data_IF_964553309373
#
_entry.id   IF_964553309373
#
_cell.length_a   1.000
_cell.length_b   1.000
_cell.length_c   1.000
_cell.angle_alpha   90.00
_cell.angle_beta   90.00
_cell.angle_gamma   90.00
#
_symmetry.space_group_name_H-M   'P 1'
#
loop_
_entity.id
_entity.type
_entity.pdbx_description
1 polymer ?
#
# COMPACT_ATOMS: atom_id res chain seq x y z
N UNK A 1 -32.44 -58.55 -30.36
CA UNK A 1 -30.97 -58.25 -30.24
C UNK A 1 -31.54 -57.18 -31.32
N UNK A 2 -31.63 -56.82 -32.29
CA UNK A 2 -31.95 -55.74 -33.70
C UNK A 2 -33.00 -55.03 -32.87
N UNK A 3 -34.02 -55.54 -32.75
CA UNK A 3 -35.27 -54.69 -32.21
C UNK A 3 -34.62 -53.78 -30.87
N UNK A 4 -34.29 -54.75 -29.69
CA UNK A 4 -33.96 -53.13 -28.68
C UNK A 4 -32.52 -52.22 -29.02
N UNK A 5 -31.28 -52.63 -30.00
CA UNK A 5 -30.69 -51.52 -30.15
C UNK A 5 -31.43 -50.44 -31.14
N UNK A 6 -32.95 -50.83 -32.03
CA UNK A 6 -33.29 -50.27 -33.52
C UNK A 6 -34.00 -48.88 -31.92
N UNK A 7 -35.00 -49.38 -31.11
CA UNK A 7 -35.09 -48.83 -29.46
C UNK A 7 -34.38 -47.71 -28.82
N UNK A 8 -33.31 -48.09 -28.71
CA UNK A 8 -32.29 -47.40 -28.25
C UNK A 8 -31.68 -46.02 -29.01
N UNK A 9 -31.51 -46.34 -30.22
CA UNK A 9 -30.86 -45.48 -31.24
C UNK A 9 -31.94 -44.28 -31.64
N UNK A 10 -33.49 -45.08 -31.53
CA UNK A 10 -34.63 -43.40 -31.93
C UNK A 10 -34.69 -43.18 -30.40
N UNK A 11 -34.10 -43.85 -29.18
CA UNK A 11 -34.77 -43.02 -28.15
C UNK A 11 -33.44 -41.56 -28.06
N UNK A 12 -32.24 -42.23 -28.44
CA UNK A 12 -31.05 -41.28 -28.14
C UNK A 12 -31.35 -40.20 -29.62
N UNK A 13 -31.65 -40.60 -30.35
CA UNK A 13 -32.50 -39.43 -31.34
C UNK A 13 -33.27 -38.96 -31.37
N UNK A 14 -34.18 -38.63 -30.41
CA UNK A 14 -35.15 -38.05 -29.74
C UNK A 14 -34.68 -37.13 -28.77
N UNK A 15 -33.91 -37.85 -28.07
CA UNK A 15 -33.58 -36.74 -26.74
C UNK A 15 -32.07 -35.69 -27.96
N UNK A 16 -31.39 -36.08 -28.57
CA UNK A 16 -30.33 -35.30 -29.25
C UNK A 16 -31.41 -33.99 -29.80
N UNK A 17 -32.69 -34.42 -30.60
CA UNK A 17 -33.45 -33.64 -31.22
C UNK A 17 -33.92 -32.68 -30.07
N UNK A 18 -34.31 -33.00 -28.88
CA UNK A 18 -34.92 -31.96 -28.19
C UNK A 18 -33.68 -31.48 -27.49
N UNK A 19 -32.81 -31.22 -27.37
CA UNK A 19 -31.39 -30.61 -26.88
C UNK A 19 -31.24 -29.58 -27.87
N UNK A 20 -31.42 -30.13 -29.02
CA UNK A 20 -30.88 -29.04 -30.78
C UNK A 20 -32.20 -27.85 -30.10
N UNK A 21 -33.89 -28.16 -30.23
CA UNK A 21 -34.95 -27.45 -30.41
C UNK A 21 -34.85 -26.53 -29.28
N UNK A 22 -34.43 -26.64 -28.26
CA UNK A 22 -34.47 -25.94 -27.09
C UNK A 22 -33.61 -25.54 -26.49
N UNK A 23 -32.79 -24.42 -26.44
CA UNK A 23 -31.73 -23.47 -25.75
C UNK A 23 -31.79 -23.83 -24.27
N UNK A 24 -32.80 -23.71 -23.63
CA UNK A 24 -33.23 -24.22 -22.07
C UNK A 24 -32.83 -25.44 -21.92
N UNK A 25 -32.94 -26.46 -23.29
CA UNK A 25 -31.91 -27.87 -22.49
C UNK A 25 -30.88 -28.42 -22.82
N UNK A 26 -30.36 -27.43 -23.66
CA UNK A 26 -29.08 -27.04 -24.10
C UNK A 26 -28.47 -26.53 -23.22
N UNK A 27 -28.66 -25.79 -22.38
CA UNK A 27 -28.06 -25.03 -21.34
C UNK A 27 -28.14 -25.81 -20.04
N UNK A 28 -29.24 -26.82 -19.77
CA UNK A 28 -29.22 -27.73 -18.92
C UNK A 28 -28.35 -28.79 -18.86
N UNK A 29 -28.18 -29.31 -20.30
CA UNK A 29 -27.18 -30.24 -20.19
C UNK A 29 -24.96 -29.57 -19.89
N UNK A 30 -25.33 -28.54 -20.76
CA UNK A 30 -23.84 -27.68 -20.32
C UNK A 30 -23.59 -27.67 -19.00
N UNK A 31 -24.75 -27.60 -18.49
CA UNK A 31 -24.85 -27.46 -17.00
C UNK A 31 -24.29 -28.49 -16.17
N UNK A 32 -25.13 -29.23 -16.12
CA UNK A 32 -24.59 -30.99 -15.94
C UNK A 32 -23.29 -31.42 -15.96
N UNK A 33 -22.51 -30.98 -17.13
CA UNK A 33 -21.27 -31.13 -17.51
C UNK A 33 -20.43 -31.09 -16.93
N UNK A 34 -20.69 -29.62 -16.31
CA UNK A 34 -19.95 -28.29 -15.93
C UNK A 34 -19.83 -29.06 -14.34
N UNK A 35 -21.11 -29.22 -13.96
CA UNK A 35 -20.68 -29.56 -12.28
C UNK A 35 -20.62 -31.07 -11.98
N UNK A 36 -20.21 -31.65 -13.12
CA UNK A 36 -19.77 -32.98 -13.08
C UNK A 36 -18.12 -32.93 -13.20
N UNK A 37 -17.52 -32.18 -14.19
CA UNK A 37 -16.12 -31.68 -14.23
C UNK A 37 -15.77 -30.88 -12.64
N UNK A 38 -16.53 -29.87 -12.38
CA UNK A 38 -16.48 -29.55 -10.94
C UNK A 38 -15.74 -30.34 -9.76
N UNK A 39 -17.20 -31.39 -9.90
CA UNK A 39 -16.89 -32.40 -8.63
C UNK A 39 -16.03 -33.00 -8.68
N UNK A 40 -15.22 -33.53 -9.61
CA UNK A 40 -13.78 -34.10 -10.21
C UNK A 40 -12.79 -33.80 -9.79
N UNK A 41 -12.50 -32.07 -10.22
CA UNK A 41 -11.30 -31.21 -10.06
C UNK A 41 -11.36 -30.41 -9.77
N UNK A 42 -12.50 -30.24 -8.93
CA UNK A 42 -12.86 -29.09 -8.38
C UNK A 42 -11.59 -28.65 -7.20
N UNK A 43 -11.07 -27.34 -6.88
CA UNK A 43 -10.22 -27.77 -5.86
C UNK A 43 -11.27 -26.53 -4.39
N UNK A 44 -11.04 -26.33 -3.52
CA UNK A 44 -11.51 -25.36 -2.62
C UNK A 44 -11.15 -24.44 -3.07
N UNK A 45 -11.40 -23.25 -2.31
CA UNK A 45 -11.29 -22.00 -2.51
C UNK A 45 -10.10 -21.34 -2.28
N UNK A 46 -8.99 -20.81 -2.58
CA UNK A 46 -7.86 -20.39 -1.68
C UNK A 46 -7.91 -18.94 -1.15
N UNK A 47 -8.57 -18.43 -1.69
CA UNK A 47 -8.85 -17.09 -1.67
C UNK A 47 -9.66 -17.27 0.08
N UNK A 48 -9.29 -16.24 1.19
CA UNK A 48 -10.04 -16.27 2.48
C UNK A 48 -10.88 -15.25 2.48
N UNK A 49 -12.15 -15.36 2.76
CA UNK A 49 -13.18 -13.81 2.74
C UNK A 49 -12.76 -13.35 4.32
N UNK A 50 -12.54 -12.22 4.36
CA UNK A 50 -12.05 -11.46 5.71
C UNK A 50 -13.49 -11.19 6.04
N UNK A 51 -13.49 -11.39 7.62
CA UNK A 51 -14.67 -10.43 8.06
C UNK A 51 -14.78 -8.64 7.86
N UNK A 52 -16.31 -8.15 7.09
CA UNK A 52 -16.20 -7.15 6.99
C UNK A 52 -15.75 -5.84 8.49
N UNK A 53 -15.91 -6.50 9.96
CA UNK A 53 -15.20 -5.72 11.08
C UNK A 53 -13.60 -5.85 10.69
N UNK A 54 -12.64 -6.47 10.06
CA UNK A 54 -11.34 -5.80 9.54
C UNK A 54 -11.15 -4.82 8.97
N UNK A 55 -12.11 -5.07 7.46
CA UNK A 55 -11.83 -3.74 6.46
C UNK A 55 -12.30 -2.52 7.02
N UNK A 56 -13.11 -2.78 8.09
CA UNK A 56 -13.55 -0.86 7.99
C UNK A 56 -13.16 -0.16 9.05
N UNK A 57 -11.91 -0.79 9.92
CA UNK A 57 -11.05 -0.85 10.19
C UNK A 57 -9.70 0.05 9.78
N UNK A 58 -9.26 -0.70 8.65
CA UNK A 58 -8.63 0.11 7.42
C UNK A 58 -9.25 1.14 6.61
N UNK A 59 -10.23 0.95 6.52
CA UNK A 59 -10.87 2.10 5.72
C UNK A 59 -11.34 3.47 5.89
N UNK A 60 -11.42 3.26 7.25
CA UNK A 60 -11.56 4.79 8.34
C UNK A 60 -10.46 5.83 8.41
N UNK A 61 -9.16 5.65 8.32
CA UNK A 61 -8.54 6.53 8.30
C UNK A 61 -8.74 7.15 7.30
N UNK A 62 -9.50 8.09 6.80
CA UNK A 62 -9.28 9.30 5.29
C UNK A 62 -7.98 9.54 6.31
N UNK A 63 -6.70 9.41 5.22
CA UNK A 63 -5.66 9.90 5.12
C UNK A 63 -5.73 11.09 5.72
N UNK A 64 -4.81 12.17 6.87
CA UNK A 64 -5.35 13.45 7.24
C UNK A 64 -4.87 14.43 6.01
N UNK A 65 -5.85 15.17 5.58
CA UNK A 65 -6.00 16.54 4.45
C UNK A 65 -4.15 16.80 5.14
N UNK A 66 -3.62 16.51 3.70
CA UNK A 66 -2.48 16.95 3.47
C UNK A 66 -2.15 18.54 4.14
N UNK A 67 -1.13 18.92 4.75
CA UNK A 67 -1.33 19.71 5.90
C UNK A 67 0.72 20.32 5.14
N UNK A 68 0.84 21.42 4.72
CA UNK A 68 1.88 22.34 4.65
C UNK A 68 3.01 22.23 5.61
N UNK A 69 3.76 21.66 5.69
CA UNK A 69 5.23 21.42 6.56
C UNK A 69 6.29 22.17 6.09
N UNK A 70 7.51 22.02 7.49
CA UNK A 70 8.38 23.03 7.21
C UNK A 70 9.00 21.13 7.78
N UNK A 71 10.68 20.53 6.94
CA UNK A 71 11.09 19.60 7.43
C UNK A 71 12.72 19.90 7.40
N UNK A 72 13.31 20.15 8.62
CA UNK A 72 14.97 20.25 8.70
C UNK A 72 15.52 18.84 9.48
N UNK A 73 16.69 19.05 8.20
CA UNK A 73 17.51 18.15 8.90
C UNK A 73 18.91 18.66 9.85
N UNK A 74 19.40 18.85 10.97
CA UNK A 74 20.12 19.49 11.64
C UNK A 74 22.10 19.01 11.15
N UNK A 75 22.73 19.99 11.44
CA UNK A 75 24.14 19.46 11.23
C UNK A 75 24.56 18.34 12.98
N UNK A 76 23.41 18.32 13.90
CA UNK A 76 23.59 17.97 15.17
C UNK A 76 22.97 16.34 14.64
N UNK A 77 22.57 16.21 13.86
CA UNK A 77 22.02 15.06 13.27
C UNK A 77 20.40 14.81 13.59
N UNK A 78 19.55 15.70 14.09
CA UNK A 78 18.52 16.00 14.40
C UNK A 78 17.62 16.32 13.31
N UNK A 79 16.32 15.63 12.98
CA UNK A 79 14.96 15.85 12.28
C UNK A 79 13.73 16.67 12.68
N UNK A 80 13.85 17.25 12.49
CA UNK A 80 12.34 18.71 12.97
C UNK A 80 11.71 18.94 11.82
N UNK A 81 10.10 18.47 12.12
CA UNK A 81 9.13 18.75 11.61
C UNK A 81 8.38 19.92 12.27
N UNK A 82 8.08 21.35 11.04
CA UNK A 82 7.20 22.07 12.51
C UNK A 82 6.57 23.05 11.29
N UNK A 83 5.35 23.69 11.20
CA UNK A 83 4.15 24.10 10.76
C UNK A 83 5.17 25.22 10.03
N UNK A 84 4.47 25.73 8.61
CA UNK A 84 5.42 27.19 8.14
C UNK A 84 4.95 28.46 8.72
N UNK A 85 4.20 28.23 9.45
CA UNK A 85 3.93 29.47 10.76
C UNK A 85 4.55 29.77 11.86
N UNK A 86 5.68 28.56 12.26
CA UNK A 86 6.20 28.46 13.62
C UNK A 86 7.56 28.47 12.73
N UNK A 87 7.82 28.18 11.83
CA UNK A 87 9.00 28.40 11.37
C UNK A 87 9.21 29.85 10.58
N UNK A 88 8.49 30.50 10.10
CA UNK A 88 8.33 32.11 10.22
C UNK A 88 9.01 33.36 11.05
N UNK A 89 8.06 32.77 12.56
CA UNK A 89 8.49 33.20 13.65
C UNK A 89 9.85 32.87 14.50
N UNK A 90 10.02 31.91 13.78
CA UNK A 90 11.63 31.66 14.42
C UNK A 90 12.59 30.49 13.68
N UNK A 91 12.88 31.44 12.46
CA UNK A 91 14.19 30.60 11.57
C UNK A 91 15.06 29.44 12.02
N UNK A 92 15.31 28.57 11.68
CA UNK A 92 16.48 27.70 12.07
C UNK A 92 17.73 27.87 11.63
N UNK A 93 17.35 28.74 10.97
CA UNK A 93 19.50 29.64 10.28
C UNK A 93 19.80 30.42 11.21
N UNK A 94 19.05 31.19 11.69
CA UNK A 94 19.37 31.90 13.17
C UNK A 94 19.72 31.24 14.39
N UNK A 95 19.99 29.94 14.58
CA UNK A 95 20.42 29.12 15.46
C UNK A 95 21.92 29.78 15.97
N UNK A 96 21.69 30.04 17.01
CA UNK A 96 23.24 30.32 18.00
C UNK A 96 23.92 29.03 17.87
N UNK A 97 23.21 27.74 18.60
CA UNK A 97 24.15 26.56 18.50
C UNK A 97 23.99 26.16 16.92
N UNK A 98 25.59 25.81 16.32
CA UNK A 98 25.85 25.66 15.13
C UNK A 98 25.26 24.27 14.55
N UNK A 99 24.92 23.33 15.84
CA UNK A 99 24.84 22.01 15.44
C UNK A 99 22.94 22.23 15.43
N UNK A 100 22.40 23.11 16.02
CA UNK A 100 20.64 23.09 15.63
C UNK A 100 20.36 23.69 14.19
N UNK A 101 21.60 24.50 13.62
CA UNK A 101 21.20 25.28 12.38
C UNK A 101 21.19 24.02 11.18
N UNK A 102 19.83 23.91 10.55
CA UNK A 102 19.97 22.93 9.12
C UNK A 102 20.75 22.95 8.49
N UNK A 103 21.17 21.82 8.15
CA UNK A 103 21.74 21.01 7.26
C UNK A 103 20.73 21.12 5.84
N UNK A 104 19.67 21.01 5.81
CA UNK A 104 18.51 20.48 4.61
C UNK A 104 17.67 20.78 5.06
N UNK A 105 17.08 21.47 4.86
CA UNK A 105 15.86 22.37 4.88
C UNK A 105 14.73 22.29 3.72
N UNK A 106 13.77 21.30 4.05
CA UNK A 106 12.23 21.33 3.01
C UNK A 106 10.93 22.27 3.35
N UNK A 107 10.59 22.78 2.22
CA UNK A 107 9.04 22.93 2.37
C UNK A 107 8.18 22.21 1.68
N UNK A 108 7.80 21.28 2.25
CA UNK A 108 6.93 20.01 1.72
C UNK A 108 5.14 20.01 2.35
N UNK A 109 4.92 19.09 1.90
CA UNK A 109 3.57 18.44 2.97
C UNK A 109 3.50 16.81 3.21
N UNK A 110 2.70 16.53 4.20
CA UNK A 110 2.50 15.56 5.30
C UNK A 110 2.32 13.99 4.50
N UNK A 111 2.22 14.82 3.28
CA UNK A 111 1.69 13.72 2.40
C UNK A 111 2.98 13.00 1.55
N UNK A 112 4.40 13.47 1.47
CA UNK A 112 5.65 13.50 1.40
C UNK A 112 6.24 12.45 1.37
N UNK A 113 7.38 12.06 0.83
CA UNK A 113 8.13 11.09 1.40
C UNK A 113 9.89 11.97 1.78
N UNK A 114 10.45 11.81 2.59
CA UNK A 114 11.48 11.74 2.90
C UNK A 114 12.44 10.53 2.55
N UNK A 115 13.69 10.70 1.53
CA UNK A 115 14.53 9.73 1.24
C UNK A 115 15.83 9.83 1.64
N UNK A 116 16.37 9.00 2.23
CA UNK A 116 17.89 9.68 3.07
C UNK A 116 19.07 8.53 2.25
N UNK A 117 19.82 9.13 1.58
CA UNK A 117 21.41 8.28 1.12
C UNK A 117 22.23 8.74 1.75
N UNK A 118 22.76 7.04 2.31
CA UNK A 118 23.60 7.08 3.01
C UNK A 118 25.17 6.99 2.86
N UNK A 119 26.59 7.07 3.70
CA UNK A 119 27.62 6.82 3.43
C UNK A 119 27.79 5.20 3.41
N UNK A 120 27.03 4.32 3.82
CA UNK A 120 27.20 3.03 3.16
C UNK A 120 26.20 2.54 2.10
N UNK A 121 25.71 3.51 1.46
CA UNK A 121 25.23 3.28 -0.12
C UNK A 121 23.47 2.25 0.15
N UNK A 122 22.93 2.83 1.66
CA UNK A 122 21.40 2.49 1.65
C UNK A 122 20.76 3.66 1.65
N UNK A 123 19.50 3.14 1.14
CA UNK A 123 18.42 4.42 1.28
C UNK A 123 17.17 3.61 1.61
N UNK A 124 16.90 5.04 2.93
CA UNK A 124 15.47 4.66 3.81
C UNK A 124 14.67 6.05 3.10
N UNK A 125 13.22 5.48 3.68
CA UNK A 125 12.55 6.03 3.41
C UNK A 125 11.55 6.19 4.53
N UNK A 126 10.96 7.64 4.69
CA UNK A 126 10.22 7.82 5.79
C UNK A 126 9.28 9.42 5.58
N UNK A 127 7.47 8.70 5.91
CA UNK A 127 6.77 9.65 5.93
C UNK A 127 6.85 11.09 6.59
N UNK A 128 6.43 12.23 5.93
CA UNK A 128 6.26 13.72 6.51
C UNK A 128 5.57 13.41 7.73
N UNK A 129 4.54 12.50 7.52
CA UNK A 129 3.57 12.71 8.40
C UNK A 129 3.82 12.15 9.65
N UNK A 130 4.52 10.89 9.36
CA UNK A 130 5.23 10.29 10.60
C UNK A 130 6.01 10.44 11.79
N UNK A 131 6.71 12.38 11.29
CA UNK A 131 7.14 12.64 12.23
C UNK A 131 6.43 13.76 13.13
N UNK A 132 6.66 13.69 14.49
CA UNK A 132 6.07 14.63 14.86
C UNK A 132 6.36 15.88 15.12
N UNK A 133 5.09 16.94 15.18
CA UNK A 133 5.41 18.26 15.05
C UNK A 133 6.13 19.15 16.41
N UNK A 134 7.27 19.36 16.24
CA UNK A 134 7.76 20.40 17.13
C UNK A 134 7.95 21.48 17.17
N UNK A 135 8.18 22.06 18.36
CA UNK A 135 8.56 23.63 18.20
C UNK A 135 9.99 23.95 17.86
N UNK A 136 10.40 25.11 17.30
CA UNK A 136 11.71 25.27 16.72
C UNK A 136 12.50 25.25 17.67
N UNK A 137 12.52 25.57 18.84
CA UNK A 137 13.82 25.68 19.99
C UNK A 137 13.54 23.92 20.90
N UNK A 138 12.71 23.47 20.36
CA UNK A 138 12.75 21.66 21.10
C UNK A 138 13.71 21.17 20.42
N UNK A 139 14.35 19.84 20.81
CA UNK A 139 15.17 18.88 19.93
C UNK A 139 14.38 18.25 19.40
N UNK A 140 14.98 18.22 17.99
CA UNK A 140 14.70 17.57 17.61
C UNK A 140 14.60 15.53 17.76
N UNK A 141 14.05 14.85 16.50
CA UNK A 141 14.50 13.33 17.29
C UNK A 141 15.69 13.07 16.36
N UNK A 142 16.15 12.23 16.92
CA UNK A 142 17.52 11.33 16.47
C UNK A 142 17.02 10.71 14.81
N UNK A 143 17.84 10.33 14.17
CA UNK A 143 17.45 9.71 13.17
C UNK A 143 17.52 8.41 13.65
N UNK A 144 18.16 7.19 14.44
CA UNK A 144 17.81 6.24 14.82
C UNK A 144 17.00 5.99 15.54
N UNK A 145 16.41 7.10 15.94
CA UNK A 145 15.09 6.98 16.90
C UNK A 145 13.83 6.84 15.61
N UNK A 146 13.92 6.97 14.39
CA UNK A 146 13.05 7.80 13.21
C UNK A 146 13.30 6.37 12.47
N UNK A 147 13.89 6.41 12.13
CA UNK A 147 14.68 4.81 10.96
C UNK A 147 15.16 3.95 11.59
N UNK A 148 14.31 2.86 10.97
CA UNK A 148 14.84 1.59 11.27
C UNK A 148 15.66 1.07 11.06
N UNK A 149 16.71 0.27 11.41
CA UNK A 149 17.69 -0.46 10.22
C UNK A 149 18.91 0.24 10.21
N UNK A 150 19.17 1.65 10.63
CA UNK A 150 20.54 2.43 10.44
C UNK A 150 21.51 1.75 11.50
N UNK A 151 22.85 1.70 10.40
CA UNK A 151 23.87 0.81 11.40
C UNK A 151 24.34 1.47 11.98
N UNK A 152 25.12 1.33 12.92
CA UNK A 152 26.52 2.06 13.90
C UNK A 152 27.09 2.83 12.84
N UNK A 153 27.13 4.13 12.66
CA UNK A 153 28.47 4.73 12.33
C UNK A 153 27.97 5.38 10.68
N UNK A 154 26.43 4.75 10.68
CA UNK A 154 25.66 5.63 9.03
C UNK A 154 25.39 6.49 9.45
N UNK A 155 25.33 7.70 8.12
CA UNK A 155 24.96 8.37 8.05
C UNK A 155 24.20 9.22 7.01
N UNK A 156 23.62 10.28 6.63
CA UNK A 156 22.85 10.56 5.78
C UNK A 156 23.93 11.34 5.10
N UNK A 157 24.34 11.07 3.80
CA UNK A 157 25.08 12.37 3.03
C UNK A 157 24.07 12.66 1.97
N UNK A 158 22.77 12.79 1.79
CA UNK A 158 22.01 13.41 0.56
C UNK A 158 20.59 13.40 1.17
N UNK A 159 19.54 14.12 1.49
CA UNK A 159 18.41 14.29 1.99
C UNK A 159 17.77 14.96 0.93
N UNK A 160 16.17 14.19 0.43
CA UNK A 160 15.31 14.74 -0.49
C UNK A 160 14.17 14.44 -0.32
N UNK A 161 13.20 15.01 -0.58
CA UNK A 161 11.96 15.07 -0.60
C UNK A 161 11.10 14.82 -1.66
N UNK A 162 10.25 13.92 -1.87
CA UNK A 162 9.70 13.46 -3.00
C UNK A 162 7.95 12.88 -2.97
N UNK A 163 7.20 13.39 -4.00
CA UNK A 163 5.91 12.64 -3.66
C UNK A 163 5.82 11.41 -3.78
N UNK A 164 5.08 10.64 -3.46
CA UNK A 164 5.09 9.13 -3.76
C UNK A 164 4.43 9.12 -5.21
N UNK A 165 4.78 8.35 -6.31
CA UNK A 165 4.13 8.13 -7.69
C UNK A 165 2.48 7.98 -7.71
N UNK A 166 1.19 8.85 -7.50
CA UNK A 166 0.19 8.16 -7.99
C UNK A 166 -0.20 7.13 -8.97
#
# INVERSE_FOLDING_TARGET
ALKKEYEELLKLMHRLEAILKSEKTLLGVIKEELEAIAAEYGDDRRTVLEAPDNAQAQLTEEPPAAEEAVVAFTYGGQLKRMSPQLYRKTPLETAEDAAERPRFLFQTDTEETLLFFTNLGNCYSLRVDALPEIKPKDRGNLLTGVLAGLESGEAPLWITCCRPAQ
#
